data_IF_197307814576
#
_entry.id   IF_197307814576
#
_cell.length_a   1.000
_cell.length_b   1.000
_cell.length_c   1.000
_cell.angle_alpha   90.00
_cell.angle_beta   90.00
_cell.angle_gamma   90.00
#
_symmetry.space_group_name_H-M   'P 1'
#
loop_
_entity.id
_entity.type
_entity.pdbx_description
1 polymer ?
#
# COMPACT_ATOMS: atom_id res chain seq x y z
N UNK A 1 -58.12 -22.96 1.63
CA UNK A 1 -56.71 -23.40 2.58
C UNK A 1 -55.67 -23.35 1.11
N UNK A 2 -54.69 -22.44 0.65
CA UNK A 2 -54.06 -22.28 -0.68
C UNK A 2 -52.71 -23.32 0.47
N UNK A 3 -52.40 -24.27 -0.24
CA UNK A 3 -51.05 -24.70 -0.44
C UNK A 3 -49.78 -24.30 -0.72
N UNK A 4 -48.94 -23.73 0.79
CA UNK A 4 -47.68 -23.46 0.08
C UNK A 4 -46.75 -24.61 -0.09
N UNK A 5 -46.50 -24.22 -1.54
CA UNK A 5 -45.46 -25.87 -2.29
C UNK A 5 -44.42 -25.22 -1.62
N UNK A 6 -43.68 -25.80 -0.53
CA UNK A 6 -42.47 -26.12 -0.35
C UNK A 6 -41.88 -26.48 -1.40
N UNK A 7 -40.93 -25.78 -2.06
CA UNK A 7 -39.65 -26.24 -3.26
C UNK A 7 -38.62 -27.05 -2.14
N UNK A 8 -38.38 -28.28 -2.33
CA UNK A 8 -37.25 -28.60 -1.73
C UNK A 8 -36.47 -28.27 -2.21
N UNK A 9 -35.83 -27.12 -1.60
CA UNK A 9 -34.55 -26.46 -2.33
C UNK A 9 -33.19 -27.52 -0.98
N UNK A 10 -32.94 -28.65 -2.14
CA UNK A 10 -31.87 -29.31 -1.84
C UNK A 10 -30.69 -28.46 -1.49
N UNK A 11 -30.22 -28.24 -0.29
CA UNK A 11 -28.92 -27.48 -0.39
C UNK A 11 -28.11 -28.43 -0.60
N UNK A 12 -27.63 -28.51 -1.02
CA UNK A 12 -26.13 -29.44 -1.68
C UNK A 12 -25.02 -28.43 -0.77
N UNK A 13 -25.02 -28.63 0.76
CA UNK A 13 -23.80 -28.24 1.11
C UNK A 13 -22.53 -28.71 0.79
N UNK A 14 -22.16 -28.40 -0.26
CA UNK A 14 -20.86 -28.76 -0.85
C UNK A 14 -19.94 -27.32 -1.03
N UNK A 15 -20.29 -26.35 -0.40
CA UNK A 15 -19.34 -25.24 -0.38
C UNK A 15 -19.57 -24.56 0.92
N UNK A 16 -18.73 -25.14 2.06
CA UNK A 16 -18.07 -24.51 2.46
C UNK A 16 -17.26 -23.10 2.62
N UNK A 17 -17.74 -22.07 3.44
CA UNK A 17 -17.33 -20.54 2.50
C UNK A 17 -15.97 -20.46 3.65
N UNK A 18 -15.50 -21.46 3.91
CA UNK A 18 -13.84 -21.41 4.84
C UNK A 18 -12.84 -22.06 4.23
N UNK A 19 -11.25 -22.48 4.94
CA UNK A 19 -10.57 -23.10 4.51
C UNK A 19 -10.77 -24.16 4.24
N UNK A 20 -10.45 -25.07 3.23
CA UNK A 20 -11.14 -26.55 3.28
C UNK A 20 -9.47 -26.97 3.03
N UNK A 21 -9.48 -28.20 2.93
CA UNK A 21 -8.33 -29.07 2.52
C UNK A 21 -7.78 -28.69 1.09
N UNK A 22 -6.58 -28.54 1.23
CA UNK A 22 -6.31 -28.31 -0.31
C UNK A 22 -6.38 -27.21 -0.28
N UNK A 23 -6.17 -25.98 0.23
CA UNK A 23 -6.28 -24.02 -0.19
C UNK A 23 -4.85 -24.05 0.31
N UNK A 24 -4.18 -22.97 -0.05
CA UNK A 24 -2.68 -22.89 -0.07
C UNK A 24 -3.14 -21.08 -0.45
N UNK A 25 -1.99 -20.31 0.61
CA UNK A 25 -1.98 -19.08 -0.02
C UNK A 25 -1.40 -18.56 -1.32
N UNK A 26 -1.82 -17.34 -2.02
CA UNK A 26 -1.36 -17.40 -3.31
C UNK A 26 -0.20 -16.55 -3.02
N UNK A 27 0.68 -16.57 -4.22
CA UNK A 27 1.43 -15.79 -4.46
C UNK A 27 1.20 -14.91 -5.57
N UNK A 28 1.73 -13.74 -6.20
CA UNK A 28 1.30 -12.71 -6.60
C UNK A 28 1.08 -13.38 -8.34
N UNK A 29 2.34 -14.16 -8.63
CA UNK A 29 2.67 -14.94 -9.91
C UNK A 29 0.95 -15.81 -9.81
N UNK A 30 0.60 -16.11 -9.10
CA UNK A 30 -0.47 -17.24 -9.12
C UNK A 30 -2.09 -16.61 -8.94
N UNK A 31 -1.91 -15.23 -8.24
CA UNK A 31 -2.80 -14.22 -8.49
C UNK A 31 -3.38 -13.59 -9.89
N UNK A 32 -1.83 -13.76 -10.46
CA UNK A 32 -1.78 -13.10 -11.99
C UNK A 32 -2.90 -14.12 -13.03
N UNK A 33 -2.19 -15.29 -12.74
CA UNK A 33 -2.49 -16.44 -13.67
C UNK A 33 -3.99 -16.53 -13.87
N UNK A 34 -4.65 -16.55 -11.92
CA UNK A 34 -5.89 -16.32 -11.79
C UNK A 34 -7.23 -15.48 -12.19
N UNK A 35 -6.85 -14.58 -12.11
CA UNK A 35 -7.79 -13.21 -12.24
C UNK A 35 -6.99 -12.08 -12.67
N UNK A 36 -5.66 -12.22 -13.75
CA UNK A 36 -5.35 -11.53 -15.39
C UNK A 36 -6.25 -11.87 -16.36
N UNK A 37 -7.11 -10.91 -16.55
CA UNK A 37 -7.58 -11.20 -18.02
C UNK A 37 -7.53 -9.94 -18.35
N UNK A 38 -6.35 -9.62 -19.55
CA UNK A 38 -6.62 -8.04 -20.23
C UNK A 38 -7.99 -7.88 -21.22
N UNK A 39 -8.03 -8.83 -21.64
CA UNK A 39 -9.50 -8.91 -22.96
C UNK A 39 -10.93 -8.60 -22.23
N UNK A 40 -11.16 -8.88 -20.99
CA UNK A 40 -12.41 -8.85 -20.51
C UNK A 40 -12.49 -7.24 -19.79
N UNK A 41 -14.36 -7.01 -20.29
CA UNK A 41 -14.67 -5.42 -19.93
C UNK A 41 -14.56 -5.21 -18.15
N UNK A 42 -14.14 -4.20 -17.91
CA UNK A 42 -13.65 -4.58 -16.23
C UNK A 42 -14.62 -3.14 -15.92
N UNK A 43 -15.61 -3.35 -15.12
CA UNK A 43 -16.76 -2.55 -14.31
C UNK A 43 -15.55 -1.53 -13.84
N UNK A 44 -16.36 -0.19 -13.10
CA UNK A 44 -15.51 1.14 -12.48
C UNK A 44 -14.81 0.55 -11.47
N UNK A 45 -13.93 1.20 -11.47
CA UNK A 45 -13.13 0.39 -9.84
C UNK A 45 -13.65 0.90 -8.39
N UNK A 46 -13.96 2.33 -8.17
CA UNK A 46 -14.55 3.30 -7.15
C UNK A 46 -16.12 1.96 -7.23
N UNK A 47 -17.09 2.33 -8.49
CA UNK A 47 -18.21 0.81 -7.94
C UNK A 47 -17.70 -0.57 -7.31
N UNK A 48 -16.69 -0.81 -7.82
CA UNK A 48 -16.68 -2.48 -7.87
C UNK A 48 -15.46 -2.32 -5.85
N UNK A 49 -15.05 -1.26 -5.78
CA UNK A 49 -14.65 -1.13 -4.44
C UNK A 49 -15.46 -0.99 -3.63
N UNK A 50 -16.74 0.16 -3.33
CA UNK A 50 -18.20 0.28 -2.92
C UNK A 50 -18.50 -1.03 -2.48
N UNK A 51 -18.64 -1.74 -3.90
CA UNK A 51 -19.58 -2.98 -3.23
C UNK A 51 -18.98 -3.66 -2.27
N UNK A 52 -17.76 -4.02 -2.67
CA UNK A 52 -16.68 -4.62 -2.08
C UNK A 52 -17.06 -4.20 -0.63
N UNK A 53 -16.27 -3.30 -0.29
CA UNK A 53 -16.51 -2.42 1.05
C UNK A 53 -17.69 -2.65 1.71
N UNK A 54 -19.09 -2.18 1.14
CA UNK A 54 -20.56 -2.42 1.88
C UNK A 54 -20.60 -3.68 1.84
N UNK A 55 -20.05 -5.20 1.51
CA UNK A 55 -20.21 -6.32 1.49
C UNK A 55 -19.58 -6.70 2.90
N UNK A 56 -18.10 -6.31 2.76
CA UNK A 56 -16.99 -6.58 4.15
C UNK A 56 -17.87 -5.72 5.91
N UNK A 57 -18.55 -4.33 5.63
CA UNK A 57 -19.22 -4.37 5.97
C UNK A 57 -20.25 -4.77 6.84
N UNK A 58 -21.41 -5.32 6.42
CA UNK A 58 -22.23 -6.15 7.17
C UNK A 58 -21.58 -7.74 7.57
N UNK A 59 -20.08 -8.10 8.43
CA UNK A 59 -19.87 -9.20 8.33
C UNK A 59 -20.33 -8.73 9.74
N UNK A 60 -20.49 -9.84 10.90
CA UNK A 60 -19.47 -10.07 11.98
C UNK A 60 -18.65 -10.49 12.01
N UNK A 61 -17.72 -10.35 13.44
CA UNK A 61 -16.46 -11.07 13.83
C UNK A 61 -16.47 -12.41 13.42
N UNK A 62 -16.77 -12.92 13.29
CA UNK A 62 -17.03 -14.55 12.98
C UNK A 62 -16.71 -15.02 11.58
N UNK A 63 -17.00 -13.81 10.59
CA UNK A 63 -16.29 -14.14 9.11
C UNK A 63 -14.82 -14.30 8.87
N UNK A 64 -14.29 -14.03 10.19
CA UNK A 64 -13.00 -13.69 9.86
C UNK A 64 -12.47 -14.70 10.50
N UNK A 65 -12.83 -15.92 10.97
CA UNK A 65 -12.43 -17.02 11.65
C UNK A 65 -12.41 -18.30 10.84
N UNK A 66 -11.40 -19.31 10.38
CA UNK A 66 -11.39 -20.60 9.68
C UNK A 66 -10.93 -19.90 8.23
N UNK A 67 -10.32 -18.81 8.41
CA UNK A 67 -9.79 -18.33 7.29
C UNK A 67 -8.00 -18.54 6.63
N UNK A 68 -7.22 -18.87 7.74
CA UNK A 68 -6.09 -19.56 7.39
C UNK A 68 -5.87 -20.95 6.80
N UNK A 69 -5.36 -21.39 6.41
CA UNK A 69 -5.18 -22.96 5.41
C UNK A 69 -4.91 -23.89 6.70
N UNK A 70 -5.32 -25.15 6.60
CA UNK A 70 -4.83 -25.97 7.75
C UNK A 70 -3.60 -26.73 8.12
N UNK A 71 -3.29 -27.02 6.66
CA UNK A 71 -2.32 -27.76 6.53
C UNK A 71 -1.13 -27.16 6.66
N UNK A 72 -0.19 -26.44 6.77
CA UNK A 72 0.75 -25.13 6.84
C UNK A 72 1.52 -25.38 7.81
N UNK A 73 2.78 -25.40 7.66
CA UNK A 73 4.05 -25.69 8.75
C UNK A 73 3.28 -24.40 9.97
N UNK A 74 4.10 -24.43 11.08
CA UNK A 74 3.72 -23.83 12.34
C UNK A 74 4.25 -22.34 12.39
N UNK A 75 5.20 -21.90 11.70
CA UNK A 75 5.87 -20.32 11.28
C UNK A 75 5.16 -20.13 10.42
N UNK A 76 4.65 -20.39 9.29
CA UNK A 76 3.64 -20.01 8.29
C UNK A 76 2.50 -19.58 8.45
N UNK A 77 1.90 -20.64 9.55
CA UNK A 77 0.81 -20.36 9.67
C UNK A 77 0.48 -19.23 11.08
N UNK A 78 1.57 -19.13 11.37
CA UNK A 78 1.48 -17.81 12.57
C UNK A 78 1.79 -16.40 11.75
N UNK A 79 2.58 -16.63 10.84
CA UNK A 79 2.46 -15.35 9.53
C UNK A 79 1.25 -14.73 9.01
N UNK A 80 0.89 -16.50 8.67
CA UNK A 80 -0.63 -15.90 8.02
C UNK A 80 -2.12 -15.40 8.77
N UNK A 81 -1.47 -15.54 10.42
CA UNK A 81 -2.24 -14.71 11.07
C UNK A 81 -2.06 -13.59 11.57
N UNK A 82 -1.04 -13.41 11.70
CA UNK A 82 -0.34 -11.86 11.97
C UNK A 82 -0.73 -11.10 10.50
N UNK A 83 -0.42 -11.47 9.00
CA UNK A 83 -1.64 -10.67 8.12
C UNK A 83 -2.88 -10.43 8.23
N UNK A 84 -3.28 -11.52 8.15
CA UNK A 84 -4.76 -11.73 8.29
C UNK A 84 -5.53 -10.86 9.46
N UNK A 85 -4.50 -10.28 10.95
CA UNK A 85 -5.06 -9.61 11.71
C UNK A 85 -4.48 -8.53 11.56
N UNK A 86 -3.80 -7.75 10.57
CA UNK A 86 -3.44 -6.55 10.13
C UNK A 86 -4.88 -6.15 9.02
N UNK A 87 -4.77 -7.27 7.92
CA UNK A 87 -6.08 -6.94 7.08
C UNK A 87 -7.05 -6.38 7.87
N UNK A 88 -7.42 -7.42 8.86
CA UNK A 88 -8.81 -7.32 9.43
C UNK A 88 -8.79 -6.31 10.37
N UNK A 89 -7.76 -5.59 10.71
CA UNK A 89 -8.00 -4.00 11.85
C UNK A 89 -7.66 -3.15 10.69
N UNK A 90 -7.31 -3.09 9.37
CA UNK A 90 -7.65 -2.08 8.38
C UNK A 90 -9.13 -1.98 7.95
N UNK A 91 -9.62 -3.03 7.32
CA UNK A 91 -10.93 -3.36 7.09
C UNK A 91 -11.82 -2.67 8.04
N UNK A 92 -11.51 -2.97 9.46
CA UNK A 92 -12.77 -2.92 10.46
C UNK A 92 -12.39 -0.96 11.13
N UNK A 93 -11.01 -0.51 10.46
CA UNK A 93 -11.05 0.99 10.27
C UNK A 93 -11.43 1.73 9.45
N UNK A 94 -11.57 1.39 8.41
CA UNK A 94 -12.37 1.50 6.99
C UNK A 94 -13.49 1.85 7.23
N UNK A 95 -14.08 0.48 7.62
CA UNK A 95 -15.56 0.69 7.91
C UNK A 95 -15.87 1.31 9.23
N UNK A 96 -15.71 1.61 9.86
CA UNK A 96 -16.11 2.79 10.39
C UNK A 96 -15.54 4.10 10.55
N UNK A 97 -14.81 4.60 9.57
CA UNK A 97 -14.09 5.36 8.66
C UNK A 97 -15.62 5.98 7.58
N UNK A 98 -16.04 4.93 6.33
CA UNK A 98 -16.84 5.12 5.74
C UNK A 98 -18.21 5.56 6.77
N UNK A 99 -18.61 5.03 7.41
CA UNK A 99 -19.91 4.78 8.56
C UNK A 99 -20.16 6.20 9.03
N UNK A 100 -18.72 7.03 9.69
CA UNK A 100 -18.70 8.18 9.76
C UNK A 100 -18.93 9.31 8.53
N UNK A 101 -18.07 8.85 7.40
CA UNK A 101 -18.42 9.70 5.96
C UNK A 101 -19.75 9.81 5.49
N UNK A 102 -20.44 8.61 6.17
CA UNK A 102 -22.16 8.64 5.68
C UNK A 102 -22.99 9.58 6.58
N UNK A 103 -22.63 8.82 7.78
CA UNK A 103 -23.19 9.67 8.75
C UNK A 103 -23.09 11.38 8.42
N UNK A 104 -21.91 12.06 8.38
CA UNK A 104 -21.40 13.43 8.04
C UNK A 104 -22.27 14.02 7.04
N UNK A 105 -22.20 13.10 6.13
CA UNK A 105 -23.62 13.27 4.18
C UNK A 105 -24.61 13.28 4.53
N UNK A 106 -25.27 12.47 5.27
CA UNK A 106 -26.80 12.49 5.65
C UNK A 106 -27.09 13.49 6.69
N UNK A 107 -26.25 14.11 7.87
CA UNK A 107 -26.20 15.09 8.31
C UNK A 107 -26.10 16.83 7.42
N UNK A 108 -25.34 16.77 6.81
CA UNK A 108 -25.47 17.69 5.79
C UNK A 108 -26.42 17.70 5.12
N UNK A 109 -26.74 16.91 4.71
CA UNK A 109 -28.42 16.32 3.71
C UNK A 109 -29.42 16.94 4.57
N UNK A 110 -29.57 16.84 5.69
CA UNK A 110 -30.60 16.80 6.75
C UNK A 110 -30.71 18.62 6.59
N UNK A 111 -29.39 19.33 7.10
CA UNK A 111 -29.39 20.72 7.67
C UNK A 111 -29.70 21.22 6.60
N UNK A 112 -29.58 20.71 5.29
CA UNK A 112 -29.49 21.49 4.14
C UNK A 112 -30.77 21.81 3.21
N UNK A 113 -31.16 20.25 3.15
CA UNK A 113 -32.60 19.82 2.04
C UNK A 113 -31.57 19.52 0.95
N UNK A 114 -30.18 19.55 0.72
CA UNK A 114 -29.92 18.96 -0.77
C UNK A 114 -29.83 17.43 -0.09
N UNK A 115 -29.81 16.89 -2.11
CA UNK A 115 -29.58 15.75 -2.12
C UNK A 115 -27.94 15.05 -1.59
N UNK A 116 -27.80 13.74 -0.98
CA UNK A 116 -26.91 13.02 -0.47
C UNK A 116 -25.73 13.13 -1.52
N UNK A 117 -25.80 13.06 -2.70
CA UNK A 117 -25.28 12.74 -3.15
C UNK A 117 -24.44 13.97 -4.27
N UNK A 118 -25.19 15.41 -3.66
CA UNK A 118 -24.93 16.71 -4.34
C UNK A 118 -24.11 17.16 -3.13
N UNK A 119 -23.51 16.58 -1.96
CA UNK A 119 -22.92 17.11 -0.90
C UNK A 119 -21.08 16.97 -1.32
N UNK A 120 -20.64 15.88 -2.17
CA UNK A 120 -19.76 15.56 -2.45
C UNK A 120 -19.11 16.67 -3.75
N UNK A 121 -20.23 17.24 -4.10
CA UNK A 121 -19.37 18.18 -5.28
C UNK A 121 -20.04 19.88 -4.26
N UNK A 122 -19.86 19.95 -3.26
CA UNK A 122 -20.05 21.43 -2.66
C UNK A 122 -18.45 22.01 -2.82
N UNK A 123 -18.97 23.31 -2.62
CA UNK A 123 -17.53 23.95 -2.01
C UNK A 123 -17.86 24.74 -0.81
N UNK A 124 -16.69 25.53 0.00
CA UNK A 124 -16.37 26.24 0.93
C UNK A 124 -17.71 27.35 0.57
N UNK A 125 -17.41 27.73 -0.66
CA UNK A 125 -18.29 29.24 -0.63
C UNK A 125 -19.46 28.53 -0.47
N UNK A 126 -20.21 27.65 -1.30
CA UNK A 126 -21.78 27.40 -0.69
C UNK A 126 -21.95 26.58 1.18
N UNK A 127 -20.56 26.10 1.62
CA UNK A 127 -20.80 26.27 3.27
C UNK A 127 -21.05 27.16 3.97
N UNK A 128 -20.34 28.45 3.17
CA UNK A 128 -20.35 29.55 4.04
C UNK A 128 -22.04 30.76 4.16
N UNK A 129 -22.14 30.12 2.89
CA UNK A 129 -24.03 30.43 2.47
C UNK A 129 -24.68 30.11 3.11
N UNK A 130 -24.69 28.60 3.62
CA UNK A 130 -25.59 28.12 4.64
C UNK A 130 -25.63 27.94 5.55
N UNK A 131 -23.99 28.35 6.20
CA UNK A 131 -24.40 28.06 7.45
C UNK A 131 -24.54 29.59 8.18
N UNK A 132 -24.18 30.90 7.19
CA UNK A 132 -24.60 31.81 7.23
C UNK A 132 -26.51 31.53 6.97
N UNK A 133 -26.91 31.16 6.14
CA UNK A 133 -28.68 30.82 6.41
C UNK A 133 -28.61 30.26 7.65
N UNK A 134 -28.59 29.61 8.32
CA UNK A 134 -28.61 28.61 9.72
C UNK A 134 -28.29 29.43 10.53
N UNK A 135 -27.10 30.55 10.81
CA UNK A 135 -26.79 31.27 11.74
C UNK A 135 -28.14 32.40 11.67
N UNK A 136 -28.30 33.24 10.51
CA UNK A 136 -29.87 34.44 10.72
C UNK A 136 -31.23 33.55 11.10
N UNK A 137 -31.37 32.24 10.62
CA UNK A 137 -32.28 31.80 11.79
C UNK A 137 -32.40 31.57 12.98
N UNK A 138 -31.01 32.12 13.99
CA UNK A 138 -31.06 31.72 15.08
C UNK A 138 -29.87 30.28 15.33
N UNK A 139 -29.84 29.03 14.27
CA UNK A 139 -29.48 27.71 14.47
C UNK A 139 -28.50 27.97 14.97
N UNK A 140 -27.57 28.59 15.34
CA UNK A 140 -26.50 28.31 15.77
C UNK A 140 -25.11 27.06 16.44
N UNK A 141 -26.24 26.32 16.92
CA UNK A 141 -25.87 24.79 17.03
C UNK A 141 -25.75 24.02 15.54
N UNK A 142 -26.67 24.28 14.67
CA UNK A 142 -26.89 23.65 13.37
C UNK A 142 -25.98 23.94 12.92
N UNK A 143 -25.53 25.53 12.84
CA UNK A 143 -24.51 25.94 12.06
C UNK A 143 -22.82 25.48 11.81
N UNK A 144 -22.85 25.55 13.39
CA UNK A 144 -21.80 24.47 13.77
C UNK A 144 -21.41 23.23 13.48
N UNK A 145 -22.55 22.19 13.68
CA UNK A 145 -22.45 21.05 13.52
C UNK A 145 -22.52 20.92 11.69
N UNK A 146 -22.59 21.66 10.62
CA UNK A 146 -22.88 21.78 9.25
C UNK A 146 -21.05 21.77 9.35
N UNK A 147 -21.02 22.99 9.48
CA UNK A 147 -19.40 23.81 9.35
C UNK A 147 -18.49 22.13 9.74
N UNK A 148 -18.42 21.57 10.93
CA UNK A 148 -17.85 20.73 11.40
C UNK A 148 -17.36 19.71 10.70
N UNK A 149 -18.95 18.95 10.11
CA UNK A 149 -19.04 17.56 9.25
C UNK A 149 -18.89 18.09 7.83
N UNK A 150 -18.95 19.17 7.39
CA UNK A 150 -18.50 19.80 6.08
C UNK A 150 -17.35 19.71 6.16
N UNK A 151 -16.60 20.50 6.73
CA UNK A 151 -14.60 20.43 6.83
C UNK A 151 -13.94 18.59 7.08
N UNK A 152 -14.93 18.14 8.24
CA UNK A 152 -14.21 16.65 7.77
C UNK A 152 -14.49 16.01 6.80
N UNK A 153 -15.54 16.40 5.76
CA UNK A 153 -16.10 15.52 4.62
C UNK A 153 -15.05 16.03 3.10
N UNK A 154 -14.53 16.94 3.71
CA UNK A 154 -13.38 17.38 2.63
C UNK A 154 -12.07 16.58 2.66
N UNK A 155 -11.91 16.34 3.65
CA UNK A 155 -10.78 15.34 4.68
C UNK A 155 -10.69 14.02 3.84
N UNK A 156 -11.82 13.41 4.33
CA UNK A 156 -12.06 12.49 4.24
C UNK A 156 -13.11 11.78 3.21
N UNK A 157 -13.56 12.73 2.68
CA UNK A 157 -15.06 12.05 2.08
C UNK A 157 -15.14 12.25 0.43
N UNK A 158 -13.60 12.30 -0.45
CA UNK A 158 -13.11 11.68 -1.35
C UNK A 158 -13.03 10.44 -1.67
N UNK A 159 -13.45 10.14 -2.84
CA UNK A 159 -13.30 8.37 -2.93
C UNK A 159 -12.52 7.91 -3.36
N UNK A 160 -11.24 8.54 -3.71
CA UNK A 160 -9.92 8.11 -3.62
C UNK A 160 -9.43 8.24 -2.33
N UNK A 161 -10.17 8.63 -1.28
CA UNK A 161 -8.98 8.84 -0.11
C UNK A 161 -9.06 7.89 0.31
N UNK A 162 -7.50 7.30 1.05
CA UNK A 162 -6.91 6.32 1.19
C UNK A 162 -7.06 5.38 0.05
N UNK A 163 -7.43 5.23 -1.51
CA UNK A 163 -7.45 4.04 -2.30
C UNK A 163 -6.54 3.34 -2.62
N UNK A 164 -5.21 3.16 -2.71
CA UNK A 164 -4.29 2.17 -2.75
C UNK A 164 -4.31 1.44 -1.68
N UNK A 165 -4.79 1.72 -0.54
CA UNK A 165 -4.79 0.93 1.20
C UNK A 165 -5.50 -0.01 0.94
N UNK A 166 -6.68 0.76 0.27
CA UNK A 166 -8.17 -0.04 0.49
C UNK A 166 -7.80 -0.90 -0.49
N UNK A 167 -7.65 -0.61 -1.93
CA UNK A 167 -6.97 -1.88 -3.01
C UNK A 167 -6.05 -2.76 -2.17
N UNK A 168 -4.79 -2.60 -1.64
CA UNK A 168 -3.96 -3.75 -0.76
C UNK A 168 -4.89 -4.33 0.45
N UNK A 169 -6.06 -3.76 1.24
CA UNK A 169 -7.00 -4.88 1.84
C UNK A 169 -7.28 -6.31 0.90
N UNK A 170 -8.00 -5.48 -0.73
CA UNK A 170 -8.75 -6.65 -0.71
C UNK A 170 -7.72 -7.57 -1.99
N UNK A 171 -6.40 -6.95 -2.24
CA UNK A 171 -5.62 -8.09 -2.87
C UNK A 171 -5.09 -9.02 -1.87
N UNK A 172 -5.25 -8.42 -0.29
CA UNK A 172 -4.47 -9.20 0.72
C UNK A 172 -5.33 -10.00 0.92
N UNK A 173 -6.53 -10.34 1.11
CA UNK A 173 -7.52 -10.86 1.30
C UNK A 173 -7.81 -11.95 0.27
N UNK A 174 -7.44 -11.56 -1.23
CA UNK A 174 -7.12 -12.52 -2.29
C UNK A 174 -6.12 -13.65 -2.28
N UNK A 175 -4.90 -13.00 -1.71
CA UNK A 175 -4.18 -13.32 -1.44
C UNK A 175 -3.93 -15.22 -0.51
N UNK A 176 -5.00 -14.34 0.33
CA UNK A 176 -5.05 -15.91 1.45
C UNK A 176 -6.19 -16.92 0.99
N UNK A 177 -6.31 -16.53 -0.39
CA UNK A 177 -7.02 -17.48 -1.15
C UNK A 177 -8.59 -18.48 -0.47
N UNK A 178 -9.02 -17.66 0.50
CA UNK A 178 -9.99 -18.32 1.34
C UNK A 178 -11.32 -17.23 1.49
N UNK A 179 -10.99 -15.92 1.07
CA UNK A 179 -12.11 -15.12 1.18
C UNK A 179 -13.01 -15.03 -0.14
N UNK A 180 -12.92 -15.71 -1.47
CA UNK A 180 -13.17 -15.10 -2.40
C UNK A 180 -14.83 -16.04 -2.47
N UNK A 181 -15.01 -16.84 -2.07
CA UNK A 181 -16.62 -17.63 -1.65
C UNK A 181 -17.20 -16.75 -1.05
N UNK A 182 -16.71 -16.37 0.23
CA UNK A 182 -17.34 -14.95 1.22
C UNK A 182 -18.35 -13.87 0.72
N UNK A 183 -17.94 -13.57 -0.63
CA UNK A 183 -18.45 -12.52 -1.47
C UNK A 183 -19.75 -12.70 -1.98
N UNK A 184 -20.01 -13.89 -2.94
CA UNK A 184 -20.87 -14.53 -3.31
C UNK A 184 -21.97 -15.06 -2.74
N UNK A 185 -23.47 -15.49 -3.40
CA UNK A 185 -23.97 -16.41 -2.97
C UNK A 185 -25.14 -16.01 -1.65
N UNK A 186 -25.60 -14.15 -1.97
CA UNK A 186 -25.89 -14.19 -0.65
C UNK A 186 -27.50 -13.83 -1.43
N UNK A 187 -28.75 -14.25 0.08
CA UNK A 187 -29.57 -14.04 0.19
C UNK A 187 -30.04 -12.56 0.10
N UNK A 188 -30.78 -12.33 -1.06
CA UNK A 188 -30.90 -9.79 -1.05
C UNK A 188 -32.27 -10.40 -1.21
N UNK A 189 -33.08 -9.08 -0.87
CA UNK A 189 -34.40 -9.09 -1.54
C UNK A 189 -34.49 -7.90 -2.59
N UNK A 190 -35.43 -7.83 -3.62
CA UNK A 190 -35.53 -6.88 -4.32
C UNK A 190 -35.82 -5.32 -3.73
N UNK A 191 -35.44 -4.33 -3.86
CA UNK A 191 -36.35 -3.62 -3.62
C UNK A 191 -37.71 -2.71 -3.88
N UNK A 192 -38.11 -3.12 -4.89
CA UNK A 192 -39.04 -2.43 -5.60
C UNK A 192 -40.21 -3.83 -5.35
N UNK A 193 -39.87 -5.26 -5.50
CA UNK A 193 -40.81 -6.00 -5.34
C UNK A 193 -41.03 -7.25 -4.16
N UNK A 194 -39.74 -6.76 -3.24
CA UNK A 194 -39.49 -7.53 -2.30
C UNK A 194 -39.89 -8.98 -2.15
N UNK A 195 -39.10 -9.23 -3.57
CA UNK A 195 -39.03 -10.93 -3.61
C UNK A 195 -37.27 -11.42 -3.63
N UNK A 196 -37.29 -12.38 -2.99
CA UNK A 196 -35.93 -13.22 -2.55
C UNK A 196 -35.84 -13.42 -3.52
N UNK A 197 -33.93 -13.01 -4.06
CA UNK A 197 -33.06 -14.01 -4.55
C UNK A 197 -31.86 -14.42 -4.40
N UNK A 198 -31.11 -15.46 -5.31
CA UNK A 198 -29.79 -15.27 -5.04
C UNK A 198 -28.78 -14.48 -5.86
N UNK A 199 -28.19 -13.69 -5.34
CA UNK A 199 -27.18 -13.14 -5.78
C UNK A 199 -26.27 -13.82 -6.18
N UNK A 200 -25.77 -14.35 -7.94
CA UNK A 200 -24.65 -14.61 -7.70
C UNK A 200 -23.28 -13.98 -7.89
N UNK A 201 -23.76 -13.30 -8.38
CA UNK A 201 -22.60 -11.81 -8.56
C UNK A 201 -21.13 -11.98 -7.65
N UNK A 202 -19.98 -11.70 -7.74
CA UNK A 202 -18.99 -11.45 -7.08
C UNK A 202 -18.04 -10.37 -7.11
N UNK A 203 -18.78 -8.98 -6.52
CA UNK A 203 -18.02 -8.00 -6.67
C UNK A 203 -16.20 -8.15 -6.65
N UNK A 204 -16.18 -8.94 -5.23
CA UNK A 204 -14.25 -9.09 -5.08
C UNK A 204 -13.46 -9.67 -6.05
N UNK A 205 -14.15 -10.66 -6.83
CA UNK A 205 -13.28 -11.65 -7.84
C UNK A 205 -13.39 -10.54 -9.01
N UNK A 206 -14.36 -9.56 -9.56
CA UNK A 206 -14.38 -8.46 -10.17
C UNK A 206 -13.33 -7.55 -9.77
N UNK A 207 -13.23 -6.90 -8.58
CA UNK A 207 -12.06 -6.41 -8.24
C UNK A 207 -10.79 -6.93 -8.85
N UNK A 208 -10.37 -7.80 -7.85
CA UNK A 208 -9.59 -8.70 -8.03
C UNK A 208 -8.85 -8.60 -9.71
N UNK A 209 -9.85 -9.17 -10.81
CA UNK A 209 -9.48 -9.19 -11.78
C UNK A 209 -8.76 -7.78 -12.35
N UNK A 210 -9.63 -6.73 -12.16
CA UNK A 210 -9.12 -5.02 -12.47
C UNK A 210 -7.84 -5.12 -12.00
N UNK A 211 -7.66 -5.23 -10.62
CA UNK A 211 -6.71 -4.87 -9.95
C UNK A 211 -5.58 -5.48 -10.26
N UNK A 212 -5.37 -6.90 -10.84
CA UNK A 212 -4.47 -7.97 -11.63
C UNK A 212 -4.08 -7.41 -13.31
N UNK A 213 -5.74 -7.04 -13.73
CA UNK A 213 -4.99 -6.64 -15.10
C UNK A 213 -4.57 -4.99 -15.44
N UNK A 214 -4.71 -4.26 -14.44
CA UNK A 214 -4.68 -2.71 -15.05
C UNK A 214 -3.04 -1.99 -13.70
N UNK A 215 -2.67 -3.46 -13.03
CA UNK A 215 -1.59 -2.89 -12.21
C UNK A 215 -0.81 -4.32 -11.97
N UNK A 216 0.04 -4.35 -13.35
CA UNK A 216 1.35 -5.52 -12.93
C UNK A 216 2.21 -5.49 -12.07
N UNK A 217 2.22 -4.61 -11.03
CA UNK A 217 3.42 -4.30 -10.16
C UNK A 217 2.45 -4.33 -8.83
N UNK A 218 1.34 -4.76 -8.50
CA UNK A 218 1.16 -4.24 -7.66
C UNK A 218 1.45 -4.99 -5.96
N UNK A 219 1.87 -5.82 -6.49
CA UNK A 219 3.14 -6.77 -5.00
C UNK A 219 3.91 -5.98 -4.44
N UNK A 220 4.75 -4.68 -5.19
CA UNK A 220 5.42 -3.74 -5.09
C UNK A 220 5.01 -2.57 -3.85
N UNK A 221 3.67 -2.57 -4.33
CA UNK A 221 2.47 -1.11 -3.59
C UNK A 221 2.19 -1.88 -2.29
N UNK A 222 1.90 -3.17 -2.20
CA UNK A 222 1.48 -3.47 -0.94
C UNK A 222 2.45 -3.82 0.04
N UNK A 223 3.34 -4.36 -0.70
CA UNK A 223 4.72 -4.09 0.29
C UNK A 223 5.16 -3.09 0.95
N UNK A 224 4.93 -2.13 0.38
CA UNK A 224 5.85 -0.30 0.31
C UNK A 224 4.42 -0.35 1.56
N UNK A 225 3.71 -0.51 1.38
CA UNK A 225 2.34 0.06 2.17
C UNK A 225 2.65 -0.41 3.98
N UNK A 226 3.37 -1.60 3.83
CA UNK A 226 3.47 -2.74 5.14
C UNK A 226 2.46 -3.44 5.35
N UNK A 227 2.07 -3.84 4.33
CA UNK A 227 1.29 -5.46 4.51
C UNK A 227 1.60 -6.71 4.31
N UNK A 228 3.34 -7.17 4.11
CA UNK A 228 3.80 -7.71 4.39
C UNK A 228 5.06 -8.04 5.65
N UNK A 229 4.24 -8.10 6.77
CA UNK A 229 5.03 -8.46 7.89
C UNK A 229 6.14 -9.28 8.18
N UNK A 230 6.24 -10.16 7.35
CA UNK A 230 7.28 -11.07 7.26
C UNK A 230 8.75 -10.72 6.88
N UNK A 231 8.37 -10.53 5.04
CA UNK A 231 9.77 -10.46 4.23
C UNK A 231 9.76 -8.69 4.33
N UNK A 232 9.13 -7.81 4.62
CA UNK A 232 9.03 -6.81 4.49
C UNK A 232 9.13 -6.56 3.13
N UNK A 233 9.27 -4.98 2.85
CA UNK A 233 10.00 -4.73 1.78
C UNK A 233 11.24 -4.35 0.80
N UNK A 234 12.10 -4.82 1.48
CA UNK A 234 13.03 -5.11 0.72
C UNK A 234 13.21 -5.59 -0.43
N UNK A 235 12.67 -6.73 -0.74
CA UNK A 235 12.71 -7.78 -1.41
C UNK A 235 11.86 -6.84 -2.94
N UNK A 236 10.92 -6.00 -2.25
CA UNK A 236 9.98 -5.62 -3.45
C UNK A 236 10.66 -4.17 -4.17
N UNK A 237 11.56 -3.68 -3.15
CA UNK A 237 12.70 -2.23 -3.57
C UNK A 237 13.56 -2.81 -3.98
N UNK A 238 14.28 -3.73 -4.12
CA UNK A 238 15.25 -4.71 -5.22
C UNK A 238 14.66 -4.47 -6.49
N UNK A 239 13.16 -5.16 -6.44
CA UNK A 239 12.60 -5.37 -7.78
C UNK A 239 12.06 -3.61 -8.44
N UNK A 240 12.00 -2.91 -7.45
CA UNK A 240 11.38 -1.77 -7.82
C UNK A 240 12.38 -0.82 -8.69
N UNK A 241 13.36 -0.85 -7.81
CA UNK A 241 14.53 0.04 -8.24
C UNK A 241 15.45 -0.51 -9.69
N UNK A 242 15.46 -2.15 -10.08
CA UNK A 242 15.33 -2.73 -11.13
C UNK A 242 15.00 -2.55 -12.04
N UNK A 243 13.96 -2.50 -12.01
CA UNK A 243 12.41 -2.30 -13.09
C UNK A 243 13.03 -1.02 -13.60
N UNK A 244 12.75 0.15 -12.20
CA UNK A 244 12.78 1.46 -13.27
C UNK A 244 14.22 1.70 -13.84
N UNK A 245 15.14 1.35 -13.48
CA UNK A 245 16.76 1.31 -14.19
C UNK A 245 16.46 1.10 -15.25
N UNK A 246 16.32 -0.06 -15.59
CA UNK A 246 16.17 -0.89 -17.03
C UNK A 246 14.94 0.02 -17.74
N UNK A 247 13.80 0.55 -17.37
CA UNK A 247 12.63 0.85 -18.45
C UNK A 247 13.43 2.42 -18.39
N UNK A 248 14.27 3.54 -17.68
CA UNK A 248 14.82 4.52 -17.94
C UNK A 248 16.26 4.42 -19.12
N UNK A 249 16.70 3.44 -19.31
CA UNK A 249 17.73 2.97 -19.84
C UNK A 249 17.22 2.13 -21.22
N UNK A 250 15.88 1.95 -21.76
CA UNK A 250 15.52 0.59 -22.22
C UNK A 250 16.62 0.04 -23.62
N UNK A 251 16.59 1.17 -24.14
CA UNK A 251 17.49 1.41 -25.39
C UNK A 251 19.12 1.54 -25.11
N UNK A 252 20.02 0.95 -23.69
CA UNK A 252 21.08 1.09 -23.68
C UNK A 252 21.49 -0.09 -23.14
N UNK A 253 22.77 -0.77 -23.60
CA UNK A 253 23.15 -2.22 -23.15
C UNK A 253 23.41 -1.68 -21.38
N UNK A 254 22.40 -2.60 -20.63
CA UNK A 254 22.73 -2.80 -19.37
C UNK A 254 22.81 -4.18 -19.11
N UNK A 255 23.61 -3.94 -17.84
CA UNK A 255 24.40 -5.70 -17.70
C UNK A 255 23.51 -6.15 -16.12
N UNK A 256 23.49 -6.92 -15.80
CA UNK A 256 22.59 -7.80 -14.11
C UNK A 256 23.61 -8.99 -13.98
N UNK A 257 24.23 -8.95 -13.06
CA UNK A 257 25.18 -10.10 -12.34
C UNK A 257 25.14 -10.39 -10.96
N UNK A 258 24.34 -11.53 -11.07
CA UNK A 258 24.37 -11.94 -8.87
C UNK A 258 24.23 -10.89 -8.09
N UNK A 259 24.25 -10.76 -7.20
CA UNK A 259 24.03 -9.12 -6.39
C UNK A 259 24.73 -7.99 -6.83
N UNK A 260 24.80 -7.73 -8.61
CA UNK A 260 24.77 -6.32 -8.92
C UNK A 260 23.26 -6.41 -10.28
N UNK A 261 22.48 -5.44 -9.30
CA UNK A 261 21.35 -5.36 -9.57
C UNK A 261 21.05 -4.29 -11.10
N UNK A 262 22.08 -3.79 -11.00
CA UNK A 262 21.70 -2.48 -11.79
C UNK A 262 23.68 -2.52 -12.89
N UNK A 263 23.97 -2.53 -14.05
CA UNK A 263 24.72 -1.65 -14.34
C UNK A 263 24.93 -1.19 -15.87
N UNK A 264 25.33 0.13 -16.24
CA UNK A 264 25.40 0.67 -17.25
C UNK A 264 27.06 1.39 -17.14
N UNK A 265 27.60 0.96 -18.19
CA UNK A 265 29.21 1.39 -17.91
C UNK A 265 29.05 2.72 -18.67
N UNK A 266 28.24 2.90 -20.03
CA UNK A 266 28.10 4.34 -20.93
C UNK A 266 27.99 5.26 -19.29
N UNK A 267 27.01 5.21 -19.07
CA UNK A 267 26.59 6.24 -17.68
C UNK A 267 27.01 5.94 -16.65
N UNK A 268 28.61 5.17 -16.36
CA UNK A 268 28.84 4.64 -14.68
C UNK A 268 28.21 4.74 -13.64
N UNK A 269 26.78 3.94 -14.03
CA UNK A 269 25.88 3.46 -13.24
C UNK A 269 26.05 2.07 -12.47
N UNK A 270 25.42 2.10 -11.47
CA UNK A 270 25.84 1.09 -10.84
C UNK A 270 24.77 0.27 -9.63
N UNK A 271 23.81 -0.03 -9.56
CA UNK A 271 22.93 -0.74 -8.43
C UNK A 271 23.44 -2.10 -7.81
N UNK A 272 24.11 -2.20 -6.33
CA UNK A 272 24.32 -3.15 -5.75
C UNK A 272 23.19 -3.86 -4.16
N UNK A 273 23.25 -4.88 -4.47
CA UNK A 273 22.30 -5.94 -3.14
C UNK A 273 23.33 -6.02 -2.46
N UNK A 274 23.96 -4.75 -1.35
CA UNK A 274 24.80 -5.77 -0.32
C UNK A 274 24.20 -6.96 0.45
N UNK A 275 23.38 -6.56 1.77
CA UNK A 275 23.18 -7.55 1.79
C UNK A 275 21.62 -7.02 2.60
N UNK A 276 20.80 -8.15 3.27
CA UNK A 276 19.65 -7.82 4.32
C UNK A 276 20.43 -6.97 5.83
N UNK A 277 20.28 -5.60 5.76
CA UNK A 277 21.10 -5.16 6.93
C UNK A 277 20.36 -5.07 8.62
N UNK A 278 18.70 -5.84 8.10
CA UNK A 278 18.11 -6.12 9.06
C UNK A 278 18.02 -7.41 9.78
N UNK A 279 18.40 -8.24 9.50
CA UNK A 279 18.85 -9.73 9.59
C UNK A 279 20.01 -9.50 10.10
N UNK A 280 21.17 -9.07 9.62
CA UNK A 280 22.26 -9.15 9.92
C UNK A 280 23.03 -8.12 11.22
N UNK A 281 22.77 -7.23 11.21
CA UNK A 281 22.95 -6.53 12.46
C UNK A 281 22.92 -6.60 13.91
N UNK A 282 21.66 -7.95 14.20
CA UNK A 282 20.92 -8.20 15.54
C UNK A 282 22.10 -9.64 15.76
N UNK A 283 22.83 -10.11 14.77
CA UNK A 283 23.68 -10.93 15.03
C UNK A 283 25.28 -10.49 15.45
N UNK A 284 25.67 -10.12 15.42
CA UNK A 284 27.10 -9.44 15.58
C UNK A 284 26.82 -7.86 16.04
N UNK A 285 27.02 -8.04 17.28
CA UNK A 285 27.09 -6.53 18.21
C UNK A 285 28.71 -5.63 17.91
N UNK A 286 29.71 -5.99 16.96
CA UNK A 286 30.67 -5.57 16.41
C UNK A 286 30.90 -5.18 15.11
N UNK A 287 29.49 -5.19 14.54
CA UNK A 287 29.09 -4.50 13.29
C UNK A 287 28.83 -3.05 13.19
N UNK A 288 28.97 -1.87 12.58
CA UNK A 288 28.45 -0.67 12.43
C UNK A 288 28.58 -1.01 10.97
N UNK A 289 27.30 0.31 10.36
CA UNK A 289 27.46 0.51 8.94
C UNK A 289 27.16 0.41 8.02
N UNK A 290 25.56 -0.68 7.83
CA UNK A 290 25.56 -1.72 7.12
C UNK A 290 24.41 -1.26 6.13
N UNK A 291 24.55 -1.14 5.20
CA UNK A 291 24.02 -0.72 3.90
C UNK A 291 23.17 -1.64 3.42
N UNK A 292 21.72 -1.45 2.84
CA UNK A 292 21.40 -2.88 1.81
C UNK A 292 21.64 -2.30 0.93
N UNK A 293 21.44 -1.34 -0.12
CA UNK A 293 22.24 -1.49 -1.39
C UNK A 293 23.28 -0.12 -1.23
N UNK A 294 23.95 -0.28 -2.37
CA UNK A 294 24.66 0.67 -2.97
C UNK A 294 24.25 1.14 -4.14
N UNK A 295 24.22 2.29 -4.65
CA UNK A 295 23.75 3.04 -6.00
C UNK A 295 24.64 3.78 -6.55
N UNK A 296 25.55 3.89 -7.39
CA UNK A 296 26.95 4.76 -7.82
C UNK A 296 26.32 5.38 -9.19
N UNK A 297 26.19 6.41 -9.04
CA UNK A 297 26.29 7.22 -10.80
C UNK A 297 27.73 8.32 -10.69
N UNK A 298 27.88 8.13 -11.62
CA UNK A 298 29.19 9.02 -12.02
C UNK A 298 30.14 9.34 -10.75
N UNK A 299 30.10 10.54 -9.87
CA UNK A 299 30.98 10.47 -8.78
C UNK A 299 29.69 10.46 -7.84
N UNK A 300 29.00 10.68 -7.50
CA UNK A 300 28.09 10.53 -6.39
C UNK A 300 27.59 8.41 -5.56
N UNK A 301 28.10 8.54 -4.91
CA UNK A 301 27.77 7.51 -4.42
C UNK A 301 26.44 7.56 -3.20
N UNK A 302 25.29 6.30 -3.11
CA UNK A 302 24.43 6.28 -2.22
C UNK A 302 24.38 5.01 -1.58
N UNK A 303 24.13 5.22 -0.49
CA UNK A 303 24.15 4.37 0.57
C UNK A 303 22.76 4.07 1.19
N UNK A 304 21.97 3.23 0.73
CA UNK A 304 20.21 2.97 0.75
C UNK A 304 20.57 1.96 2.14
N UNK A 305 19.37 2.62 3.27
CA UNK A 305 19.43 1.77 4.45
C UNK A 305 18.11 1.64 4.68
N UNK A 306 17.90 0.46 4.95
CA UNK A 306 16.00 0.58 5.69
C UNK A 306 16.46 0.43 7.26
N UNK A 307 15.91 1.00 7.78
CA UNK A 307 16.31 1.00 9.62
C UNK A 307 15.30 -0.37 9.69
N UNK A 308 16.25 -0.60 11.20
CA UNK A 308 15.94 -1.58 11.79
C UNK A 308 14.84 -1.24 12.81
N UNK A 309 14.03 -2.76 12.69
CA UNK A 309 12.93 -2.45 13.88
C UNK A 309 12.94 -2.57 15.39
N UNK A 310 14.83 -2.52 15.59
CA UNK A 310 14.95 -1.80 17.23
C UNK A 310 15.23 -0.60 16.87
N UNK A 311 14.81 -0.21 17.96
CA UNK A 311 15.56 1.31 18.13
C UNK A 311 16.82 1.30 18.03
N UNK A 312 17.57 0.95 19.58
CA UNK A 312 18.49 0.60 20.26
C UNK A 312 19.51 0.61 18.88
N UNK A 313 19.56 -0.39 17.84
CA UNK A 313 20.04 -0.69 16.94
C UNK A 313 20.58 0.30 15.73
N UNK A 314 19.30 1.34 15.36
CA UNK A 314 19.57 2.28 14.36
C UNK A 314 20.07 2.96 14.26
N UNK A 315 21.23 3.38 16.03
CA UNK A 315 21.88 4.22 15.53
C UNK A 315 23.70 3.67 14.99
N UNK A 316 23.42 1.98 15.03
CA UNK A 316 24.47 1.50 14.66
C UNK A 316 24.45 1.51 12.59
N UNK A 317 23.53 1.25 12.63
CA UNK A 317 23.23 0.98 11.04
C UNK A 317 23.79 2.01 10.09
N UNK A 318 23.46 3.38 10.64
CA UNK A 318 24.05 4.20 9.83
C UNK A 318 25.54 4.36 10.04
N UNK A 319 26.31 4.10 8.90
CA UNK A 319 27.56 4.58 8.85
C UNK A 319 28.11 5.56 9.25
N UNK A 320 29.12 5.52 10.38
CA UNK A 320 30.06 6.69 10.67
C UNK A 320 30.60 7.16 9.57
N UNK A 321 30.44 8.76 9.77
CA UNK A 321 31.38 9.70 8.79
C UNK A 321 33.08 8.96 8.36
N UNK A 322 33.98 8.50 9.04
CA UNK A 322 35.15 7.52 8.76
C UNK A 322 34.58 6.16 8.04
N UNK A 323 34.01 5.58 7.83
CA UNK A 323 33.50 4.47 7.06
C UNK A 323 32.98 5.10 5.95
N UNK A 324 32.26 6.30 4.91
CA UNK A 324 31.85 6.80 4.57
C UNK A 324 33.18 7.40 3.88
N UNK A 325 34.20 8.20 4.37
CA UNK A 325 35.23 8.14 3.72
C UNK A 325 36.41 6.92 2.99
N UNK A 326 36.29 6.43 3.78
CA UNK A 326 36.67 4.82 3.62
C UNK A 326 36.21 4.15 2.63
N UNK A 327 35.00 4.11 2.27
CA UNK A 327 34.06 3.76 1.03
C UNK A 327 34.19 4.21 -0.12
N UNK A 328 33.86 5.68 -0.03
CA UNK A 328 34.11 7.02 -0.87
C UNK A 328 35.62 6.32 -1.50
N UNK A 329 36.93 6.46 -1.13
CA UNK A 329 37.91 6.52 -1.15
C UNK A 329 38.06 4.46 -2.07
N UNK A 330 37.60 4.13 -1.35
CA UNK A 330 37.87 2.77 -2.33
C UNK A 330 37.39 2.73 -3.40
N UNK A 331 36.07 3.39 -3.39
CA UNK A 331 35.18 3.72 -4.59
C UNK A 331 36.06 4.43 -5.86
N UNK A 332 36.87 5.40 -5.41
CA UNK A 332 38.10 6.07 -5.94
C UNK A 332 39.06 5.37 -6.82
N UNK A 333 39.28 4.49 -5.87
CA UNK A 333 40.29 3.78 -6.39
C UNK A 333 40.05 2.35 -7.46
N UNK A 334 38.65 1.99 -7.26
CA UNK A 334 37.83 0.97 -7.89
C UNK A 334 37.28 1.53 -9.34
N UNK A 335 36.88 2.47 -9.01
CA UNK A 335 36.15 2.86 -10.50
C UNK A 335 37.28 3.93 -11.37
N UNK A 336 38.12 4.46 -10.52
CA UNK A 336 39.17 5.19 -11.37
C UNK A 336 38.30 6.78 -11.51
N UNK A 337 37.89 7.02 -10.31
CA UNK A 337 36.93 8.28 -9.81
C UNK A 337 38.23 9.25 -9.12
N UNK A 338 38.89 10.77 -9.65
CA UNK A 338 39.06 11.37 -8.93
C UNK A 338 38.78 11.44 -7.11
N UNK A 339 39.18 11.31 -6.27
CA UNK A 339 39.44 11.25 -5.03
C UNK A 339 38.46 12.61 -4.76
N UNK A 340 38.99 13.49 -5.00
CA UNK A 340 38.21 14.86 -5.12
C UNK A 340 37.20 15.74 -5.36
N UNK A 341 36.47 14.46 -6.35
CA UNK A 341 35.04 14.46 -6.67
C UNK A 341 34.33 13.52 -6.39
N UNK A 342 34.39 13.28 -5.24
CA UNK A 342 33.68 11.92 -4.89
C UNK A 342 32.87 12.29 -3.42
N UNK A 343 31.26 12.25 -4.42
CA UNK A 343 30.20 12.69 -3.04
C UNK A 343 29.84 11.71 -2.53
N UNK A 344 29.51 11.21 -1.32
CA UNK A 344 28.98 10.33 -0.61
C UNK A 344 27.52 10.48 0.45
N UNK A 345 26.44 10.15 0.02
CA UNK A 345 25.62 10.38 1.07
C UNK A 345 24.63 8.87 1.80
N UNK A 346 24.13 9.11 2.92
CA UNK A 346 23.40 8.29 3.27
C UNK A 346 22.01 8.18 3.05
N UNK A 347 21.23 7.61 2.46
CA UNK A 347 19.36 7.46 2.19
C UNK A 347 18.95 6.44 3.80
N UNK A 348 18.02 7.23 4.33
CA UNK A 348 17.55 6.31 5.38
C UNK A 348 15.84 6.17 5.17
N UNK A 349 15.31 4.55 5.24
CA UNK A 349 14.09 4.89 4.64
C UNK A 349 13.71 3.86 5.93
N UNK A 350 11.72 3.72 6.19
CA UNK A 350 11.62 3.56 6.95
C UNK A 350 11.40 1.97 6.85
N UNK A 351 11.42 1.11 8.80
CA UNK A 351 11.62 -0.23 8.99
C UNK A 351 10.85 -0.97 8.56
N UNK A 352 9.20 -0.68 8.41
CA UNK A 352 7.81 -1.72 8.40
C UNK A 352 7.16 -1.62 6.69
N UNK A 353 7.41 0.12 6.36
CA UNK A 353 6.82 0.60 5.14
C UNK A 353 7.73 1.36 4.72
N UNK A 354 7.21 2.40 3.50
CA UNK A 354 7.84 2.85 2.36
C UNK A 354 7.31 4.14 2.55
N UNK A 355 7.30 5.31 3.30
CA UNK A 355 6.20 6.65 3.43
C UNK A 355 6.75 7.07 2.05
N UNK A 356 5.55 8.09 1.80
CA UNK A 356 5.63 8.74 -0.06
C UNK A 356 6.86 9.28 0.20
N UNK A 357 7.27 10.38 1.59
CA UNK A 357 8.10 11.07 1.20
C UNK A 357 9.43 10.64 1.15
N UNK A 358 10.11 9.60 1.64
CA UNK A 358 10.99 8.35 1.35
C UNK A 358 10.78 7.89 -0.39
N UNK A 359 9.24 7.70 -0.42
CA UNK A 359 9.39 7.32 -1.93
C UNK A 359 9.93 7.99 -2.78
N UNK A 360 8.81 9.30 -3.11
CA UNK A 360 9.91 10.74 -3.79
C UNK A 360 10.92 10.69 -3.58
N UNK A 361 12.18 10.27 -2.65
CA UNK A 361 13.80 10.88 -2.14
C UNK A 361 14.13 9.94 -3.21
N UNK A 362 13.52 8.71 -3.19
CA UNK A 362 14.26 7.65 -4.33
C UNK A 362 13.96 7.63 -5.51
N UNK A 363 12.95 7.87 -6.35
CA UNK A 363 12.25 8.69 -7.41
C UNK A 363 13.15 9.76 -7.93
N UNK A 364 12.97 11.05 -6.87
CA UNK A 364 14.04 12.12 -7.35
C UNK A 364 15.10 12.20 -7.50
N UNK A 365 15.74 11.54 -6.68
CA UNK A 365 17.45 11.80 -6.12
C UNK A 365 17.94 10.77 -7.04
N UNK A 366 17.88 9.69 -6.60
CA UNK A 366 18.50 7.72 -7.43
C UNK A 366 18.20 7.60 -8.55
N UNK A 367 16.83 7.57 -8.78
CA UNK A 367 16.44 7.08 -10.09
C UNK A 367 16.73 8.51 -11.33
N UNK A 368 16.38 9.94 -10.59
CA UNK A 368 15.98 11.06 -11.36
C UNK A 368 15.57 10.95 -12.63
N UNK A 369 14.44 10.55 -12.60
CA UNK A 369 13.26 10.81 -13.79
C UNK A 369 12.81 12.05 -13.51
N UNK A 370 12.33 12.24 -14.73
CA UNK A 370 11.81 13.86 -14.75
C UNK A 370 10.50 13.40 -14.54
N UNK A 371 9.77 14.45 -14.26
CA UNK A 371 7.99 14.34 -13.48
C UNK A 371 7.21 13.56 -14.65
N UNK A 372 7.61 13.72 -15.64
CA UNK A 372 6.44 13.29 -17.22
C UNK A 372 7.07 11.71 -17.11
N UNK A 373 8.33 11.39 -17.08
CA UNK A 373 8.62 9.70 -16.63
C UNK A 373 8.14 9.21 -15.45
N UNK A 374 8.41 9.67 -14.74
CA UNK A 374 7.26 9.44 -13.40
C UNK A 374 6.34 8.89 -13.55
N UNK A 375 5.54 9.89 -14.47
CA UNK A 375 4.20 9.48 -14.59
C UNK A 375 3.71 7.96 -15.67
N UNK A 376 4.46 8.41 -15.91
CA UNK A 376 5.11 7.05 -17.39
C UNK A 376 5.22 5.71 -16.79
N UNK A 377 6.11 5.67 -15.84
CA UNK A 377 6.21 4.42 -15.44
C UNK A 377 6.06 4.40 -14.07
N UNK A 378 5.88 5.04 -13.29
CA UNK A 378 5.42 4.56 -11.86
C UNK A 378 3.77 5.69 -11.52
N UNK A 379 2.34 5.34 -12.59
CA UNK A 379 1.22 5.91 -12.45
C UNK A 379 0.58 5.99 -11.28
N UNK A 380 0.85 5.15 -10.67
CA UNK A 380 0.36 4.89 -9.07
C UNK A 380 0.94 5.61 -7.86
N UNK A 381 2.47 6.43 -8.64
CA UNK A 381 2.78 7.49 -7.56
C UNK A 381 1.81 8.62 -6.82
N UNK A 382 0.81 9.07 -7.95
CA UNK A 382 -0.02 10.49 -7.84
C UNK A 382 -0.95 9.73 -6.19
N UNK A 383 -1.06 8.71 -6.39
CA UNK A 383 -2.36 7.96 -5.54
C UNK A 383 -1.56 7.61 -4.17
N UNK A 384 -0.33 7.29 -4.39
CA UNK A 384 0.66 6.99 -2.88
C UNK A 384 0.71 7.99 -1.69
N UNK A 385 -0.75 7.88 -0.70
CA UNK A 385 -0.18 8.71 0.14
C UNK A 385 -0.34 8.53 2.10
N UNK A 386 0.91 7.40 1.70
CA UNK A 386 1.27 6.80 2.89
C UNK A 386 2.08 7.63 3.91
N UNK A 387 1.56 7.85 5.26
CA UNK A 387 2.83 8.85 5.97
C UNK A 387 3.45 8.01 6.72
N UNK A 388 4.17 8.39 7.74
CA UNK A 388 5.34 8.08 8.58
C UNK A 388 4.17 8.21 9.73
N UNK A 389 4.21 7.21 10.43
CA UNK A 389 3.15 6.38 11.75
C UNK A 389 3.74 7.15 12.84
N UNK A 390 2.90 8.57 13.48
CA UNK A 390 3.22 8.78 14.73
C UNK A 390 3.90 7.97 15.70
N UNK A 391 3.84 6.82 15.46
CA UNK A 391 4.85 6.21 16.83
C UNK A 391 5.86 5.82 16.59
N UNK A 392 6.16 6.06 15.66
CA UNK A 392 8.18 5.77 14.94
C UNK A 392 9.06 7.22 14.78
N UNK A 393 8.51 7.93 16.39
CA UNK A 393 9.62 8.94 16.79
C UNK A 393 11.11 9.23 16.41
N UNK A 394 11.68 8.25 17.23
CA UNK A 394 13.16 7.99 17.31
C UNK A 394 13.71 7.71 15.95
N UNK A 395 12.98 7.40 14.84
CA UNK A 395 12.99 7.17 12.97
C UNK A 395 12.81 8.49 13.30
N UNK A 396 12.01 8.97 12.95
CA UNK A 396 11.73 10.47 12.49
C UNK A 396 12.37 11.39 12.66
N UNK A 397 13.19 11.51 13.96
CA UNK A 397 14.21 12.51 14.56
C UNK A 397 15.77 11.93 13.50
N UNK A 398 15.90 10.51 13.51
CA UNK A 398 16.78 10.44 13.22
C UNK A 398 17.21 10.08 11.41
N UNK A 399 16.08 10.32 10.90
CA UNK A 399 15.56 9.73 9.68
C UNK A 399 16.58 11.48 8.95
N UNK A 400 15.68 12.51 9.48
CA UNK A 400 15.56 14.25 9.63
C UNK A 400 17.04 14.42 9.69
N UNK A 401 17.89 13.89 10.14
CA UNK A 401 19.35 14.62 10.21
C UNK A 401 20.30 13.51 9.69
N UNK A 402 20.26 12.58 9.32
CA UNK A 402 20.79 11.56 8.32
C UNK A 402 20.27 12.24 6.87
N UNK A 403 19.06 12.42 6.29
CA UNK A 403 18.59 12.67 5.17
C UNK A 403 18.92 14.20 4.76
N UNK A 404 18.61 14.92 5.61
CA UNK A 404 19.06 16.49 5.56
C UNK A 404 20.75 16.59 5.62
N UNK A 405 21.37 15.59 5.98
CA UNK A 405 22.60 16.14 6.25
C UNK A 405 23.58 16.09 4.64
N UNK A 406 24.20 17.36 4.47
CA UNK A 406 25.03 17.25 3.19
C UNK A 406 25.91 16.43 2.27
N UNK A 407 26.34 16.53 1.67
CA UNK A 407 26.93 15.51 0.59
C UNK A 407 28.59 15.48 1.55
N UNK A 408 28.68 13.83 1.51
CA UNK A 408 30.08 14.39 2.17
C UNK A 408 31.40 14.22 0.99
N UNK A 409 32.30 15.33 1.20
CA UNK A 409 32.79 15.29 -0.06
C UNK A 409 34.61 14.84 0.49
N UNK A 410 35.26 14.07 0.08
CA UNK A 410 36.58 13.73 -0.22
C UNK A 410 37.26 14.75 -0.24
#
# INVERSE_FOLDING_TARGET
MKRLGVSRIVCQNNTRFHSTYGITPLTHKQMQVRFGNPNKEIRDQQTLLKLTELQMSKWRLNKWNFRVPLLIDGEQKRQLFLQLDILKSLCIEQMKQNEAVENDIKLVSSLTGISPNLVQQKNRAWLHEEAAKLRWMGELNKAKDLRDAFLRLEVYGSSDHRLLERLCCVYGLGMLGTFEKAFSNLITEKNATGELYVDEGNPFTELLQYIMTRFPHFDIIYDFLGFNPVSGYRASLSRFLTSLFQAKYINEKNMTSGRILFHNPHRKEILFDYGDSKNTIGFNDSIFGLPDFLYIKNMDFYLIIIASNNHWLRNRQVPHRKQLEGIARRGSFVFGIPIDKVRIKNLLLPPYYLDNASLLRLVDIILDLSKEKQKELIPWLSLYDKKLDPKDIDYCELSTTVNEEEWLTL
#
